data_IF_703230460100
#
_entry.id   IF_703230460100
#
_cell.length_a   1.000
_cell.length_b   1.000
_cell.length_c   1.000
_cell.angle_alpha   90.00
_cell.angle_beta   90.00
_cell.angle_gamma   90.00
#
_symmetry.space_group_name_H-M   'P 1'
#
loop_
_entity.id
_entity.type
_entity.pdbx_description
1 polymer ?
#
# COMPACT_ATOMS: atom_id res chain seq x y z
N UNK A 1 -17.80 3.21 5.06
CA UNK A 1 -17.42 2.00 4.52
C UNK A 1 -15.24 2.75 4.20
N UNK A 2 -14.79 1.31 4.41
CA UNK A 2 -13.33 1.93 4.44
C UNK A 2 -12.39 1.75 3.44
N UNK A 3 -12.78 0.82 2.33
CA UNK A 3 -12.06 0.82 0.87
C UNK A 3 -12.05 1.82 -0.15
N UNK A 4 -10.73 1.86 -0.60
CA UNK A 4 -10.93 3.13 -1.75
C UNK A 4 -11.88 2.27 -3.02
N UNK A 5 -11.92 1.32 -3.27
CA UNK A 5 -12.72 0.57 -4.35
C UNK A 5 -14.27 0.69 -3.98
N UNK A 6 -14.43 1.07 -2.69
CA UNK A 6 -16.21 0.99 -2.68
C UNK A 6 -16.98 1.89 -2.96
N UNK A 7 -16.51 2.99 -3.52
CA UNK A 7 -17.52 3.38 -4.87
C UNK A 7 -17.22 3.34 -6.38
N UNK A 8 -16.21 2.14 -6.38
CA UNK A 8 -16.20 1.49 -7.99
C UNK A 8 -14.54 2.02 -8.43
N UNK A 9 -14.77 1.39 -9.41
CA UNK A 9 -13.62 1.83 -9.84
C UNK A 9 -13.28 3.64 -10.52
N UNK A 10 -12.21 4.21 -9.88
CA UNK A 10 -11.52 5.74 -10.39
C UNK A 10 -10.07 5.87 -10.93
N UNK A 11 -9.97 7.03 -11.19
CA UNK A 11 -8.59 6.83 -11.93
C UNK A 11 -7.90 7.21 -10.69
N UNK A 12 -7.96 7.30 -9.39
CA UNK A 12 -6.87 6.17 -8.31
C UNK A 12 -7.41 5.21 -7.71
N UNK A 13 -8.10 4.94 -7.87
CA UNK A 13 -8.70 3.25 -7.15
C UNK A 13 -8.60 2.41 -8.45
N UNK A 14 -8.42 2.52 -9.66
CA UNK A 14 -8.86 1.70 -10.44
C UNK A 14 -7.60 0.88 -10.67
N UNK A 15 -6.74 0.79 -10.11
CA UNK A 15 -5.49 0.01 -10.51
C UNK A 15 -6.54 -1.54 -9.54
N UNK A 16 -6.78 -1.24 -8.38
CA UNK A 16 -7.28 -2.16 -7.22
C UNK A 16 -8.41 -3.61 -7.91
N UNK A 17 -8.97 -3.04 -9.15
CA UNK A 17 -9.89 -4.09 -10.13
C UNK A 17 -8.84 -4.57 -11.14
N UNK A 18 -7.88 -4.23 -11.08
CA UNK A 18 -7.02 -5.00 -11.95
C UNK A 18 -6.28 -5.98 -11.72
N UNK A 19 -4.96 -6.87 -12.18
CA UNK A 19 -4.34 -7.65 -11.85
C UNK A 19 -3.61 -7.91 -10.34
N UNK A 20 -3.85 -9.06 -9.83
CA UNK A 20 -3.01 -9.27 -8.25
C UNK A 20 -1.82 -9.05 -7.81
N UNK A 21 -1.53 -8.76 -7.24
CA UNK A 21 0.12 -8.31 -7.52
C UNK A 21 0.47 -7.38 -7.58
N UNK A 22 0.22 -6.06 -7.98
CA UNK A 22 0.05 -5.15 -8.41
C UNK A 22 0.00 -3.86 -7.16
N UNK A 23 0.87 -3.39 -7.18
CA UNK A 23 0.85 -2.25 -6.11
C UNK A 23 0.22 -1.00 -6.13
N UNK A 24 -0.54 -0.85 -5.15
CA UNK A 24 -1.63 0.63 -4.86
C UNK A 24 -0.81 1.35 -3.60
N UNK A 25 0.02 2.37 -4.14
CA UNK A 25 1.03 3.41 -3.34
C UNK A 25 0.09 4.65 -3.56
N UNK A 26 0.09 4.63 -2.64
CA UNK A 26 -0.53 6.64 -2.07
C UNK A 26 -0.59 7.34 -0.73
N UNK A 27 -0.60 9.04 -0.85
CA UNK A 27 -0.23 9.50 -0.11
C UNK A 27 -1.42 9.87 1.00
N UNK A 28 -1.19 9.03 1.96
CA UNK A 28 -2.62 9.68 3.14
C UNK A 28 -2.02 10.84 4.16
N UNK A 29 -3.15 11.63 4.13
CA UNK A 29 -2.65 13.20 4.56
C UNK A 29 -1.75 13.54 3.36
N UNK A 30 -1.50 13.37 2.71
CA UNK A 30 -0.39 14.30 2.25
C UNK A 30 0.74 14.20 2.32
N UNK A 31 1.20 13.20 3.78
CA UNK A 31 2.43 13.46 4.97
C UNK A 31 2.62 11.93 4.68
N UNK A 32 1.94 10.42 4.52
CA UNK A 32 2.59 9.26 4.71
C UNK A 32 2.38 8.12 3.39
N UNK A 33 3.18 7.83 2.68
CA UNK A 33 2.60 6.66 2.04
C UNK A 33 2.13 5.34 2.38
N UNK A 34 0.97 5.18 1.81
CA UNK A 34 0.55 3.61 2.53
C UNK A 34 0.50 2.63 1.20
N UNK A 35 1.07 1.35 1.28
CA UNK A 35 1.17 1.04 -0.01
C UNK A 35 0.63 -0.85 0.44
N UNK A 36 -0.37 -0.58 -1.12
CA UNK A 36 -1.33 -1.85 -0.75
C UNK A 36 -0.57 -3.20 -1.96
N UNK A 37 -0.70 -4.31 -1.55
CA UNK A 37 -0.70 -5.10 -2.86
C UNK A 37 -2.62 -5.20 -3.14
N UNK A 38 -2.62 -5.59 -4.59
CA UNK A 38 -4.14 -5.67 -5.17
C UNK A 38 -4.59 -7.77 -5.07
N UNK A 39 -5.23 -7.25 -4.39
CA UNK A 39 -5.45 -8.89 -4.54
C UNK A 39 -6.85 -9.66 -4.38
N UNK A 40 -7.41 -10.80 -5.19
CA UNK A 40 -8.29 -11.10 -5.92
C UNK A 40 -8.98 -10.96 -7.34
N UNK A 41 -9.88 -11.61 -7.49
CA UNK A 41 -10.51 -11.76 -9.03
C UNK A 41 -10.36 -10.28 -9.60
N UNK A 42 -9.80 -9.93 -11.03
CA UNK A 42 -10.16 -8.69 -11.83
C UNK A 42 -11.59 -8.35 -11.48
N UNK A 43 -11.69 -7.63 -11.81
CA UNK A 43 -12.79 -6.48 -11.99
C UNK A 43 -13.82 -6.17 -10.13
N UNK A 44 -13.55 -7.18 -9.44
CA UNK A 44 -13.82 -7.01 -8.41
C UNK A 44 -13.35 -6.20 -6.93
N UNK A 45 -12.26 -5.62 -7.30
CA UNK A 45 -11.66 -4.65 -6.79
C UNK A 45 -11.36 -4.73 -5.40
N UNK A 46 -9.77 -5.29 -5.05
CA UNK A 46 -9.52 -5.55 -3.83
C UNK A 46 -7.88 -5.41 -3.33
N UNK A 47 -7.34 -5.08 -2.50
CA UNK A 47 -6.17 -4.61 -2.17
C UNK A 47 -6.24 -5.02 -0.16
N UNK A 48 -4.76 -5.34 0.41
CA UNK A 48 -4.30 -5.40 1.35
C UNK A 48 -3.17 -4.22 1.45
N UNK A 49 -3.45 -3.95 2.50
CA UNK A 49 -2.62 -2.44 3.53
C UNK A 49 -1.32 -3.38 4.04
N UNK A 50 -0.14 -2.96 3.73
CA UNK A 50 0.94 -3.50 4.74
C UNK A 50 1.35 -2.53 5.88
N UNK A 51 1.29 -2.90 7.10
CA UNK A 51 0.98 -2.33 7.92
C UNK A 51 2.23 -2.41 9.22
N UNK A 52 3.03 -3.50 8.73
CA UNK A 52 4.66 -3.66 8.92
C UNK A 52 4.84 -4.84 8.83
N UNK A 53 6.48 -4.71 9.09
CA UNK A 53 7.15 -5.82 9.31
C UNK A 53 8.57 -5.88 9.22
N UNK A 54 8.80 -7.37 10.01
CA UNK A 54 10.35 -7.71 10.33
C UNK A 54 11.40 -7.15 9.23
N UNK A 55 12.63 -6.34 9.78
CA UNK A 55 13.59 -6.50 8.86
C UNK A 55 14.16 -7.31 8.60
N UNK A 56 15.01 -8.11 7.78
CA UNK A 56 15.57 -9.68 7.75
C UNK A 56 16.87 -9.46 7.26
N UNK A 57 17.46 -7.95 6.45
CA UNK A 57 18.16 -7.76 5.68
C UNK A 57 18.37 -5.93 5.78
N UNK A 58 19.30 -5.74 5.34
CA UNK A 58 19.40 -4.08 5.26
C UNK A 58 19.21 -3.06 6.38
N UNK A 59 19.58 -3.26 7.85
CA UNK A 59 19.29 -2.92 8.60
C UNK A 59 19.44 -1.34 8.57
N UNK A 60 20.48 -0.93 8.29
CA UNK A 60 21.42 0.41 8.31
C UNK A 60 20.58 1.60 7.28
N UNK A 61 20.03 0.74 5.94
CA UNK A 61 19.77 1.31 5.05
C UNK A 61 18.14 2.05 5.60
N UNK A 62 17.49 0.52 6.21
CA UNK A 62 15.59 1.20 6.53
C UNK A 62 16.31 2.18 7.56
N UNK A 63 16.99 2.37 8.88
CA UNK A 63 16.97 3.46 9.70
C UNK A 63 17.51 4.43 9.26
N UNK A 64 18.65 4.64 8.19
CA UNK A 64 18.58 6.14 7.46
C UNK A 64 17.44 6.35 6.54
N UNK A 65 16.66 5.49 6.02
CA UNK A 65 16.02 6.15 5.10
C UNK A 65 14.72 6.39 6.33
N UNK A 66 14.35 6.21 7.79
CA UNK A 66 13.21 6.04 8.30
C UNK A 66 13.71 7.95 9.65
N UNK A 67 14.96 8.29 9.31
CA UNK A 67 15.48 9.45 9.66
C UNK A 67 14.98 9.12 11.29
N UNK A 68 15.17 7.80 12.26
CA UNK A 68 14.80 8.25 13.17
C UNK A 68 16.18 7.34 13.92
N UNK A 69 17.22 7.78 14.89
CA UNK A 69 18.19 7.63 15.74
C UNK A 69 16.82 6.80 16.87
N UNK A 70 16.79 4.91 16.77
CA UNK A 70 15.90 4.51 17.95
C UNK A 70 14.71 5.11 18.81
N UNK A 71 13.88 4.10 18.74
CA UNK A 71 12.86 4.33 20.44
C UNK A 71 13.42 2.80 20.90
#
# INVERSE_FOLDING_TARGET
PASHAYRGPTPRAGIMFGRAGSLYVYRSYGIHWCMNVVTGAEERGGAVLLRGGRVLAGRDVVERRRGRSDH
#
